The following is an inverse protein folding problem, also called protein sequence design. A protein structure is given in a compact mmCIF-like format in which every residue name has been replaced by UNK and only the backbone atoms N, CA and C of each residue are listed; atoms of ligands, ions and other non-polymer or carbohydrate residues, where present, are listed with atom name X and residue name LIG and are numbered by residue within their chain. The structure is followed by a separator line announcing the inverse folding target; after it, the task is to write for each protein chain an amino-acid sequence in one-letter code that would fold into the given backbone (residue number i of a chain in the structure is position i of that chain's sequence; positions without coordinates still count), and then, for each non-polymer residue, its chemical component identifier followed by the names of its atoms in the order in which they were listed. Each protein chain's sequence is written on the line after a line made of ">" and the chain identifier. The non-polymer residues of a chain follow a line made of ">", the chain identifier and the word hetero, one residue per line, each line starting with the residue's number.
data_IF_682283227718
#
_entry.id   IF_682283227718
#
_cell.length_a   1.000
_cell.length_b   1.000
_cell.length_c   1.000
_cell.angle_alpha   90.00
_cell.angle_beta   90.00
_cell.angle_gamma   90.00
#
_symmetry.space_group_name_H-M   'P 1'
#
loop_
_entity.id
_entity.type
_entity.pdbx_description
1 polymer ?
#
# COMPACT_ATOMS: atom_id res chain seq x y z
N UNK A 1 12.33 31.00 -14.90
CA UNK A 1 11.35 30.33 -16.00
C UNK A 1 10.82 28.89 -15.23
N UNK A 2 9.96 28.53 -15.16
CA UNK A 2 8.98 27.30 -14.63
C UNK A 2 9.15 26.52 -15.45
N UNK A 3 9.57 25.22 -14.85
CA UNK A 3 10.28 23.73 -15.43
C UNK A 3 9.28 22.92 -15.85
N UNK A 4 8.94 21.88 -17.04
CA UNK A 4 8.15 20.46 -16.97
C UNK A 4 8.41 20.12 -15.96
N UNK A 5 7.44 19.47 -15.36
CA UNK A 5 7.43 18.51 -14.25
C UNK A 5 6.90 17.78 -14.82
N UNK A 6 7.92 15.81 -14.52
CA UNK A 6 7.79 14.79 -15.27
C UNK A 6 7.12 13.91 -13.77
N UNK A 7 5.99 13.76 -13.23
CA UNK A 7 5.83 12.87 -12.05
C UNK A 7 6.33 11.15 -12.77
N UNK A 8 7.63 10.66 -12.37
CA UNK A 8 7.91 9.60 -12.50
C UNK A 8 7.41 8.54 -11.78
N UNK A 9 6.00 8.39 -11.55
CA UNK A 9 5.48 7.26 -10.68
C UNK A 9 5.21 5.81 -10.88
N UNK A 10 6.04 5.22 -11.73
CA UNK A 10 6.06 3.73 -12.57
C UNK A 10 7.29 3.69 -11.81
N UNK A 11 7.14 2.34 -11.89
CA UNK A 11 8.37 1.18 -11.08
C UNK A 11 8.97 0.29 -12.56
N UNK A 12 9.78 -0.05 -12.49
CA UNK A 12 10.46 -1.12 -13.66
C UNK A 12 9.54 -2.06 -12.79
N UNK A 13 9.19 -2.54 -13.70
CA UNK A 13 8.62 -4.35 -13.76
C UNK A 13 8.87 -5.44 -14.49
N UNK A 14 9.55 -6.23 -14.26
CA UNK A 14 9.97 -7.51 -14.66
C UNK A 14 9.56 -7.90 -16.28
N UNK A 15 9.85 -8.33 -17.57
CA UNK A 15 8.97 -8.80 -18.22
C UNK A 15 8.51 -9.92 -18.09
N UNK A 16 8.23 -10.84 -17.39
CA UNK A 16 7.98 -12.38 -17.13
C UNK A 16 6.16 -12.55 -16.30
N UNK A 17 6.55 -11.11 -15.62
CA UNK A 17 5.15 -10.55 -14.74
C UNK A 17 4.41 -9.94 -15.90
N UNK A 18 4.73 -9.72 -17.30
CA UNK A 18 3.49 -8.94 -18.34
C UNK A 18 3.15 -10.05 -18.92
N UNK A 19 4.24 -11.25 -19.19
CA UNK A 19 4.18 -12.34 -20.06
C UNK A 19 3.34 -12.95 -19.33
N UNK A 20 3.52 -13.39 -18.11
CA UNK A 20 2.59 -14.07 -17.09
C UNK A 20 2.68 -15.44 -17.00
N UNK A 21 2.44 -16.01 -16.44
CA UNK A 21 2.33 -17.71 -15.90
C UNK A 21 1.19 -18.31 -15.35
N UNK A 22 1.55 -19.67 -15.51
CA UNK A 22 0.37 -20.35 -14.84
C UNK A 22 -0.11 -20.64 -13.33
N UNK A 23 -0.90 -20.78 -12.58
CA UNK A 23 -0.85 -21.03 -11.17
C UNK A 23 -2.00 -21.86 -11.16
N UNK A 24 -1.66 -22.95 -9.42
CA UNK A 24 -3.04 -23.25 -9.42
C UNK A 24 -3.44 -22.51 -7.95
N UNK A 25 -4.55 -21.70 -8.01
CA UNK A 25 -5.21 -21.05 -7.25
C UNK A 25 -6.03 -21.23 -6.03
N UNK A 26 -5.84 -20.94 -4.72
CA UNK A 26 -6.79 -21.33 -3.92
C UNK A 26 -7.25 -20.60 -2.95
N UNK A 27 -8.09 -20.04 -2.56
CA UNK A 27 -8.68 -19.84 -1.12
C UNK A 27 -9.26 -20.31 -0.03
N UNK A 28 -9.42 -19.83 0.99
CA UNK A 28 -9.68 -21.15 2.29
C UNK A 28 -11.23 -20.73 2.55
N UNK A 29 -11.30 -19.59 2.84
CA UNK A 29 -12.86 -18.44 3.21
C UNK A 29 -13.50 -17.48 2.37
N UNK A 30 -14.14 -17.68 1.51
CA UNK A 30 -14.52 -19.19 0.63
C UNK A 30 -13.65 -19.51 0.33
N UNK A 31 -14.28 -21.06 0.09
CA UNK A 31 -13.30 -22.27 -0.54
C UNK A 31 -13.48 -22.01 -1.66
N UNK A 32 -11.99 -21.91 -2.47
CA UNK A 32 -12.08 -21.84 -3.85
C UNK A 32 -11.08 -22.56 -4.01
N UNK A 33 -11.15 -23.23 -5.59
CA UNK A 33 -9.90 -23.54 -6.34
C UNK A 33 -9.85 -23.37 -7.77
N UNK A 34 -8.79 -23.49 -8.41
CA UNK A 34 -8.39 -22.56 -9.37
C UNK A 34 -7.22 -23.20 -9.88
N UNK A 35 -7.51 -24.59 -11.09
CA UNK A 35 -6.35 -25.20 -11.61
C UNK A 35 -5.91 -24.44 -12.92
N UNK A 36 -4.34 -23.92 -12.76
CA UNK A 36 -4.02 -23.55 -14.17
C UNK A 36 -4.49 -22.45 -14.56
N UNK A 37 -4.62 -21.20 -13.90
CA UNK A 37 -5.29 -20.15 -14.10
C UNK A 37 -3.76 -19.35 -14.56
N UNK A 38 -4.39 -18.38 -15.29
CA UNK A 38 -3.10 -17.98 -16.28
C UNK A 38 -3.27 -16.50 -15.53
N UNK A 39 -2.14 -16.18 -14.33
CA UNK A 39 -2.19 -15.26 -14.05
C UNK A 39 -0.83 -14.03 -14.98
N UNK A 40 -0.73 -12.50 -14.19
CA UNK A 40 -0.27 -11.65 -15.30
C UNK A 40 -0.23 -10.48 -14.44
N UNK A 41 0.78 -9.40 -14.60
CA UNK A 41 0.57 -8.06 -14.24
C UNK A 41 0.69 -7.09 -15.47
N UNK A 42 -0.41 -6.21 -15.19
CA UNK A 42 -0.50 -4.66 -16.31
C UNK A 42 1.07 -3.98 -16.58
N UNK A 43 1.37 -3.47 -17.73
CA UNK A 43 2.11 -2.98 -17.86
C UNK A 43 2.56 -1.40 -16.96
N UNK A 44 1.67 -1.24 -16.12
CA UNK A 44 1.95 0.07 -15.05
C UNK A 44 2.04 -0.69 -14.07
N UNK A 45 1.72 -1.94 -13.43
CA UNK A 45 1.28 -2.66 -11.93
C UNK A 45 0.74 -2.44 -11.33
N UNK A 46 -0.63 -1.90 -12.19
CA UNK A 46 -1.55 -1.15 -11.48
C UNK A 46 -2.68 -2.33 -10.79
N UNK A 47 -2.61 -3.24 -11.20
CA UNK A 47 -3.40 -4.86 -11.43
C UNK A 47 -2.81 -6.27 -11.66
N UNK A 48 -3.01 -7.12 -10.60
CA UNK A 48 -2.26 -8.60 -11.22
C UNK A 48 -3.68 -9.05 -11.64
N UNK A 49 -4.20 -9.50 -12.62
CA UNK A 49 -4.78 -10.08 -13.31
C UNK A 49 -4.81 -11.67 -13.60
N UNK A 50 -5.71 -12.36 -14.01
CA UNK A 50 -5.94 -13.79 -13.69
C UNK A 50 -6.82 -14.23 -14.85
N UNK A 51 -7.14 -15.23 -15.30
CA UNK A 51 -8.03 -16.11 -15.48
C UNK A 51 -8.00 -17.20 -16.03
N UNK A 52 -8.73 -18.47 -15.50
CA UNK A 52 -9.19 -19.96 -15.56
C UNK A 52 -9.97 -20.13 -16.51
N UNK A 53 -9.81 -21.16 -16.89
CA UNK A 53 -10.87 -21.49 -18.36
C UNK A 53 -12.59 -22.16 -17.75
N UNK A 54 -12.60 -21.37 -18.71
CA UNK A 54 -13.99 -21.32 -18.62
C UNK A 54 -14.69 -20.43 -17.55
N UNK A 55 -13.54 -19.69 -16.72
CA UNK A 55 -14.26 -18.56 -15.84
C UNK A 55 -14.18 -17.18 -16.64
N UNK A 56 -14.77 -16.03 -15.78
CA UNK A 56 -14.84 -14.50 -16.24
C UNK A 56 -12.87 -14.19 -15.29
N UNK A 57 -12.77 -12.73 -16.50
CA UNK A 57 -11.68 -12.62 -16.41
C UNK A 57 -11.42 -11.43 -14.91
N UNK A 58 -10.64 -11.62 -13.67
CA UNK A 58 -10.86 -11.20 -12.15
C UNK A 58 -9.43 -10.44 -12.56
N UNK A 59 -9.35 -9.34 -11.41
CA UNK A 59 -8.38 -8.34 -11.03
C UNK A 59 -8.50 -8.32 -9.64
N UNK A 60 -7.12 -8.14 -9.38
CA UNK A 60 -6.83 -7.44 -7.97
C UNK A 60 -5.80 -6.24 -7.79
N UNK A 61 -6.61 -4.97 -7.34
CA UNK A 61 -5.70 -3.81 -7.67
C UNK A 61 -4.11 -3.85 -6.62
N UNK A 62 -3.12 -3.65 -7.08
CA UNK A 62 -2.08 -3.49 -6.40
C UNK A 62 -1.68 -2.66 -5.38
N UNK A 63 -2.51 -1.28 -5.12
CA UNK A 63 -2.16 -0.39 -3.85
C UNK A 63 -3.11 -0.86 -3.30
N UNK A 64 -4.09 -2.28 -3.51
CA UNK A 64 -5.31 -2.82 -2.15
C UNK A 64 -4.05 -4.03 -1.42
N UNK A 65 -2.91 -4.27 -1.47
CA UNK A 65 -2.29 -5.25 -1.33
C UNK A 65 -1.11 -4.61 -0.24
N UNK A 66 -1.71 -5.49 0.85
CA UNK A 66 -0.66 -4.77 1.91
C UNK A 66 0.68 -5.58 2.10
N UNK A 67 0.36 -7.16 2.03
CA UNK A 67 2.02 -8.00 1.73
C UNK A 67 1.70 -8.99 0.89
N UNK A 68 2.89 -9.47 0.47
CA UNK A 68 3.19 -10.81 -0.37
C UNK A 68 4.24 -11.81 0.62
N UNK A 69 3.70 -12.71 0.62
CA UNK A 69 5.11 -13.27 1.41
C UNK A 69 4.62 -14.93 0.95
N UNK A 70 5.77 -16.16 0.66
CA UNK A 70 5.61 -17.12 0.89
C UNK A 70 4.39 -17.71 2.35
N UNK A 71 3.41 -18.47 1.54
CA UNK A 71 2.29 -19.20 2.27
C UNK A 71 2.53 -20.47 2.73
N UNK A 72 1.94 -21.04 4.15
CA UNK A 72 1.96 -22.22 4.61
C UNK A 72 1.14 -23.36 3.79
N UNK A 73 1.75 -24.86 3.68
CA UNK A 73 1.06 -25.53 2.86
C UNK A 73 -0.40 -25.10 3.80
N UNK A 74 -1.63 -25.44 3.03
CA UNK A 74 -3.01 -25.36 3.54
C UNK A 74 -3.08 -27.20 4.26
N UNK A 75 -3.82 -26.78 5.90
CA UNK A 75 -4.74 -28.04 5.94
C UNK A 75 -5.97 -28.45 6.29
N UNK A 76 -6.64 -27.58 5.04
CA UNK A 76 -8.06 -27.51 4.96
C UNK A 76 -7.80 -28.99 4.01
N UNK A 77 -8.54 -30.45 4.63
CA UNK A 77 -8.57 -31.67 3.83
C UNK A 77 -9.33 -31.46 2.43
N UNK A 78 -10.12 -30.38 2.02
CA UNK A 78 -10.77 -30.24 1.02
C UNK A 78 -10.13 -29.53 -0.07
N UNK A 79 -9.12 -28.85 0.14
CA UNK A 79 -7.97 -27.69 -0.37
C UNK A 79 -6.77 -28.87 -0.74
N UNK A 80 -6.51 -30.01 0.10
CA UNK A 80 -5.77 -30.70 -0.19
C UNK A 80 -5.92 -32.20 -0.91
N UNK A 81 -7.20 -32.47 -1.50
CA UNK A 81 -7.47 -33.47 -1.78
C UNK A 81 -7.99 -33.14 -3.47
N UNK A 82 -7.87 -31.37 -3.35
CA UNK A 82 -7.73 -30.92 -4.57
C UNK A 82 -6.74 -31.04 -5.11
N UNK A 83 -5.57 -30.70 -4.57
CA UNK A 83 -4.02 -30.68 -5.23
C UNK A 83 -4.06 -32.06 -5.52
N UNK A 84 -4.13 -33.07 -4.58
CA UNK A 84 -4.41 -34.79 -4.53
C UNK A 84 -4.73 -34.95 -6.34
N UNK A 85 -5.91 -33.88 -6.56
CA UNK A 85 -7.00 -34.64 -8.12
C UNK A 85 -5.57 -34.25 -9.16
N UNK A 86 -5.02 -33.36 -9.10
CA UNK A 86 -4.10 -32.17 -10.01
C UNK A 86 -2.93 -32.88 -9.44
N UNK A 87 -2.13 -34.08 -9.14
CA UNK A 87 -1.04 -35.02 -8.80
C UNK A 87 -0.55 -34.54 -7.89
N UNK A 88 -0.60 -33.36 -7.83
CA UNK A 88 0.08 -32.46 -6.18
C UNK A 88 -0.16 -33.47 -5.00
N UNK A 89 1.37 -33.30 -4.23
CA UNK A 89 1.10 -33.93 -2.73
C UNK A 89 1.70 -32.27 -1.99
N UNK A 90 1.73 -32.89 -0.27
CA UNK A 90 1.70 -31.40 0.75
C UNK A 90 3.06 -31.28 0.43
N UNK A 91 4.19 -32.27 0.14
CA UNK A 91 5.69 -32.21 -0.30
C UNK A 91 6.09 -31.14 -1.46
N UNK A 92 5.19 -30.73 -2.73
CA UNK A 92 5.19 -30.39 -3.51
C UNK A 92 4.82 -28.64 -3.13
N UNK A 93 4.07 -28.61 -2.36
CA UNK A 93 3.52 -27.31 -2.19
C UNK A 93 4.54 -26.83 -0.88
N UNK A 94 5.22 -27.21 -0.44
CA UNK A 94 6.39 -26.63 0.69
C UNK A 94 7.19 -25.70 -0.44
N UNK A 95 6.89 -24.23 0.35
CA UNK A 95 8.10 -23.08 -0.02
C UNK A 95 7.34 -22.42 -1.27
N UNK A 96 6.22 -23.27 -2.07
CA UNK A 96 5.75 -23.09 -3.73
C UNK A 96 4.65 -22.02 -3.64
N UNK A 97 3.70 -21.51 -2.23
CA UNK A 97 2.27 -20.97 -1.98
C UNK A 97 3.21 -19.60 -1.80
N UNK A 98 2.61 -18.87 -2.90
CA UNK A 98 2.51 -17.25 -3.19
C UNK A 98 1.41 -16.96 -2.17
N UNK A 99 0.91 -16.37 -0.60
CA UNK A 99 0.58 -15.50 -0.22
C UNK A 99 0.05 -14.03 -0.31
N UNK A 100 -1.11 -13.71 -0.89
CA UNK A 100 -0.77 -12.40 -1.21
C UNK A 100 -2.07 -12.14 -0.04
N UNK A 101 -1.78 -11.16 0.81
CA UNK A 101 -2.60 -10.35 1.67
C UNK A 101 -3.46 -9.15 0.93
N UNK A 102 -4.25 -8.81 0.75
CA UNK A 102 -4.89 -7.41 0.31
C UNK A 102 -6.24 -7.05 1.26
N UNK A 103 -6.66 -5.96 1.29
CA UNK A 103 -7.45 -5.05 2.46
C UNK A 103 -7.36 -3.68 1.88
N UNK A 104 -8.76 -2.94 2.11
CA UNK A 104 -9.12 -1.72 2.02
C UNK A 104 -8.79 -0.99 3.05
N UNK A 105 -9.08 -2.10 4.45
CA UNK A 105 -8.28 -1.37 5.79
C UNK A 105 -7.50 -2.20 6.94
N UNK A 106 -6.84 -2.54 7.45
CA UNK A 106 -5.94 -3.12 8.76
C UNK A 106 -6.92 -4.13 8.80
N UNK A 107 -8.51 -4.44 9.10
CA UNK A 107 -9.07 -5.58 9.81
C UNK A 107 -9.57 -6.46 8.84
N UNK A 108 -10.44 -6.05 7.63
CA UNK A 108 -10.67 -6.25 6.42
C UNK A 108 -9.99 -7.02 5.45
N UNK A 109 -9.63 -7.84 6.03
CA UNK A 109 -8.21 -8.92 5.16
C UNK A 109 -9.32 -9.42 3.70
N UNK A 110 -8.10 -9.99 3.11
CA UNK A 110 -8.44 -11.07 2.02
C UNK A 110 -7.17 -11.71 1.55
N UNK A 111 -6.96 -13.02 1.89
CA UNK A 111 -5.70 -13.90 1.63
C UNK A 111 -6.16 -14.98 0.46
N UNK A 112 -5.22 -14.28 -0.58
CA UNK A 112 -5.20 -14.97 -1.97
C UNK A 112 -3.87 -15.97 -2.20
N UNK A 113 -4.43 -17.04 -2.16
CA UNK A 113 -2.70 -18.25 -2.56
C UNK A 113 -2.77 -18.58 -3.95
N UNK A 114 -1.26 -18.31 -4.52
CA UNK A 114 -1.29 -19.15 -5.46
C UNK A 114 -0.01 -20.19 -5.84
N UNK A 115 0.00 -20.85 -6.30
CA UNK A 115 1.07 -22.33 -5.96
C UNK A 115 2.28 -22.33 -7.36
N UNK A 116 3.17 -21.73 -6.78
CA UNK A 116 4.40 -21.80 -8.40
C UNK A 116 4.37 -23.05 -8.25
N UNK A 117 5.50 -23.40 -9.49
CA UNK A 117 5.84 -24.46 -10.00
C UNK A 117 7.23 -24.83 -8.86
N UNK A 118 8.28 -24.23 -8.49
CA UNK A 118 8.94 -24.34 -7.81
C UNK A 118 9.21 -23.64 -6.30
N UNK A 119 9.79 -23.92 -5.56
CA UNK A 119 9.87 -22.53 -3.97
C UNK A 119 10.70 -21.42 -4.85
N UNK A 120 11.92 -21.80 -5.91
CA UNK A 120 12.86 -20.41 -6.28
C UNK A 120 12.13 -19.67 -7.39
N UNK A 121 10.97 -19.59 -7.27
CA UNK A 121 9.71 -18.50 -7.87
C UNK A 121 10.30 -16.98 -7.52
N UNK A 122 10.72 -16.31 -9.17
CA UNK A 122 10.85 -14.51 -8.91
C UNK A 122 9.88 -14.00 -8.48
N UNK A 123 8.55 -14.73 -8.74
CA UNK A 123 7.36 -14.27 -8.47
C UNK A 123 6.81 -13.29 -7.67
N UNK A 124 7.51 -13.73 -6.24
CA UNK A 124 7.55 -13.77 -4.64
C UNK A 124 7.82 -11.62 -5.01
N UNK A 125 9.31 -12.07 -5.19
CA UNK A 125 10.41 -10.31 -5.34
C UNK A 125 9.54 -9.18 -6.52
N UNK A 126 8.96 -10.15 -7.47
CA UNK A 126 8.34 -9.51 -8.47
C UNK A 126 7.57 -8.78 -8.13
N UNK A 127 6.47 -9.20 -7.84
CA UNK A 127 5.02 -8.75 -7.36
C UNK A 127 5.54 -7.96 -5.70
N UNK A 128 6.52 -8.06 -5.03
CA UNK A 128 6.88 -6.96 -3.67
C UNK A 128 7.67 -5.96 -4.43
N UNK A 129 8.29 -5.71 -5.89
CA UNK A 129 8.38 -4.23 -6.35
C UNK A 129 7.79 -3.97 -7.02
N UNK A 130 6.43 -4.28 -6.82
CA UNK A 130 5.11 -3.13 -7.15
C UNK A 130 4.15 -3.01 -6.44
N UNK A 131 4.27 -3.35 -5.09
CA UNK A 131 3.52 -3.20 -4.06
C UNK A 131 4.59 -1.60 -3.47
N UNK A 132 3.67 -1.13 -2.41
CA UNK A 132 4.05 0.12 -1.49
C UNK A 132 4.51 1.20 -2.39
N UNK A 133 3.86 1.36 -3.60
CA UNK A 133 4.32 2.79 -4.75
C UNK A 133 3.37 3.91 -4.25
N UNK A 134 3.98 4.40 -3.74
CA UNK A 134 3.13 5.38 -2.95
C UNK A 134 3.23 6.78 -3.91
N UNK A 135 4.44 6.87 -4.98
CA UNK A 135 3.68 7.73 -6.48
C UNK A 135 2.36 7.16 -6.58
N UNK A 136 2.31 5.83 -7.03
CA UNK A 136 1.02 5.54 -8.37
C UNK A 136 -0.09 5.69 -7.06
N UNK A 137 0.02 5.69 -5.82
CA UNK A 137 -1.07 6.26 -4.99
C UNK A 137 -1.91 7.93 -5.18
N UNK A 138 -0.80 8.89 -5.53
CA UNK A 138 -0.86 10.13 -6.59
C UNK A 138 -1.28 10.74 -7.38
N UNK A 139 -1.50 9.85 -8.15
CA UNK A 139 -1.94 9.91 -9.53
C UNK A 139 -2.44 11.07 -10.02
N UNK A 140 -2.45 11.66 -11.31
CA UNK A 140 -3.47 12.62 -11.86
C UNK A 140 -4.81 11.89 -12.11
N UNK A 141 -5.90 12.45 -12.35
CA UNK A 141 -7.53 12.15 -12.39
C UNK A 141 -7.47 11.64 -14.25
N UNK A 142 -6.77 12.61 -15.05
CA UNK A 142 -6.57 11.47 -15.88
C UNK A 142 -5.97 9.92 -16.09
N UNK A 143 -4.97 9.68 -15.20
CA UNK A 143 -4.42 8.25 -15.12
C UNK A 143 -5.05 7.64 -14.07
N UNK A 144 -6.17 8.04 -13.39
CA UNK A 144 -7.47 7.32 -12.34
C UNK A 144 -7.73 6.67 -13.64
N UNK A 145 -8.71 7.75 -14.29
CA UNK A 145 -9.50 7.61 -15.41
C UNK A 145 -9.10 6.08 -16.29
N UNK A 146 -7.85 6.40 -16.75
CA UNK A 146 -6.75 5.26 -17.19
C UNK A 146 -7.22 3.48 -16.79
N UNK A 147 -6.85 3.96 -15.31
CA UNK A 147 -6.65 2.79 -14.52
C UNK A 147 -7.73 2.42 -14.51
N UNK A 148 -9.25 2.85 -13.90
CA UNK A 148 -10.72 2.27 -14.44
C UNK A 148 -11.02 2.02 -15.77
N UNK A 149 -10.64 2.40 -16.76
CA UNK A 149 -10.67 1.74 -18.06
C UNK A 149 -10.17 0.54 -18.28
N UNK A 150 -8.61 0.52 -17.77
CA UNK A 150 -7.52 -0.98 -17.95
C UNK A 150 -8.35 -2.16 -16.89
N UNK A 151 -9.26 -1.83 -15.64
CA UNK A 151 -10.17 -2.40 -14.91
C UNK A 151 -11.04 -3.25 -15.02
N UNK A 152 -11.81 -2.54 -16.15
CA UNK A 152 -13.35 -3.04 -17.01
C UNK A 152 -12.36 -3.36 -18.75
N UNK A 153 -11.48 -3.92 -18.76
CA UNK A 153 -10.91 -4.53 -20.29
C UNK A 153 -10.55 -5.80 -19.53
N UNK A 154 -10.17 -5.88 -17.87
CA UNK A 154 -9.47 -6.99 -17.42
C UNK A 154 -10.92 -8.21 -17.17
N UNK A 155 -12.46 -7.02 -16.54
CA UNK A 155 -13.19 -7.95 -15.86
C UNK A 155 -13.85 -8.26 -17.32
N UNK A 156 -13.59 -9.13 -17.84
CA UNK A 156 -13.85 -9.94 -19.22
C UNK A 156 -14.78 -10.99 -18.70
N UNK A 157 -15.96 -11.35 -19.58
CA UNK A 157 -16.73 -12.09 -19.41
C UNK A 157 -15.85 -13.93 -19.80
N UNK A 158 -16.22 -15.16 -19.65
CA UNK A 158 -15.81 -16.53 -20.28
C UNK A 158 -15.28 -15.81 -22.03
N UNK A 159 -15.55 -15.39 -22.21
CA UNK A 159 -15.65 -15.15 -23.98
C UNK A 159 -14.52 -14.01 -24.26
N UNK A 160 -13.86 -13.46 -23.23
CA UNK A 160 -13.20 -12.33 -23.06
C UNK A 160 -13.40 -11.21 -23.50
N UNK A 161 -15.07 -10.79 -23.34
CA UNK A 161 -15.16 -9.63 -23.93
C UNK A 161 -15.93 -8.73 -22.65
N UNK A 162 -15.82 -7.48 -23.17
CA UNK A 162 -16.16 -6.41 -21.52
C UNK A 162 -17.43 -6.53 -21.59
N UNK A 163 -18.01 -6.90 -20.11
CA UNK A 163 -20.04 -6.59 -20.08
C UNK A 163 -20.49 -5.62 -19.99
N UNK A 164 -21.37 -5.16 -20.31
CA UNK A 164 -22.10 -3.89 -20.96
C UNK A 164 -22.52 -3.74 -19.28
N UNK A 165 -23.20 -4.65 -18.36
CA UNK A 165 -23.25 -4.49 -16.84
C UNK A 165 -22.35 -4.76 -16.15
N UNK A 166 -20.89 -4.48 -16.72
CA UNK A 166 -19.88 -4.02 -15.60
C UNK A 166 -19.61 -2.81 -15.85
N UNK A 167 -19.97 -2.28 -17.68
CA UNK A 167 -19.86 -0.44 -17.96
C UNK A 167 -20.93 0.36 -17.04
N UNK A 168 -22.00 0.03 -16.67
CA UNK A 168 -23.11 0.35 -16.29
C UNK A 168 -22.74 0.37 -14.38
N UNK A 169 -22.33 -0.66 -14.16
CA UNK A 169 -22.25 -0.22 -12.25
C UNK A 169 -21.33 0.50 -12.60
N UNK A 170 -19.72 0.58 -13.35
CA UNK A 170 -18.83 1.89 -13.18
C UNK A 170 -19.29 2.64 -13.04
N UNK A 171 -20.20 3.41 -13.53
CA UNK A 171 -20.93 4.81 -13.47
C UNK A 171 -22.39 5.17 -12.69
N UNK A 172 -22.80 3.85 -12.17
CA UNK A 172 -24.11 3.73 -11.75
C UNK A 172 -24.68 4.99 -10.64
N UNK A 173 -23.36 5.29 -9.36
CA UNK A 173 -23.51 6.26 -8.79
C UNK A 173 -23.52 7.53 -9.20
N UNK A 174 -23.16 7.50 -10.61
CA UNK A 174 -23.39 9.53 -11.11
C UNK A 174 -23.95 9.63 -12.76
N UNK A 175 -24.38 8.56 -12.87
CA UNK A 175 -25.29 8.34 -14.24
C UNK A 175 -26.75 7.41 -13.92
N UNK A 176 -27.60 7.57 -14.90
CA UNK A 176 -28.58 6.61 -14.98
C UNK A 176 -29.05 5.27 -15.99
N UNK A 177 -28.64 4.64 -15.91
CA UNK A 177 -28.51 3.31 -16.88
C UNK A 177 -29.35 3.60 -18.16
N UNK A 178 -30.23 4.33 -18.34
CA UNK A 178 -30.46 5.30 -19.26
C UNK A 178 -29.47 5.88 -20.17
N UNK A 179 -28.81 7.17 -19.47
CA UNK A 179 -27.75 7.79 -19.68
C UNK A 179 -26.48 7.30 -20.04
N UNK A 180 -26.02 6.05 -19.66
CA UNK A 180 -25.27 4.94 -19.98
C UNK A 180 -25.23 3.99 -21.22
N UNK A 181 -26.43 3.60 -21.55
CA UNK A 181 -26.56 3.04 -22.73
C UNK A 181 -27.16 4.07 -24.03
N UNK A 182 -27.50 5.41 -23.73
CA UNK A 182 -27.19 6.43 -24.66
C UNK A 182 -26.15 6.98 -25.20
N UNK A 183 -25.12 7.09 -23.95
CA UNK A 183 -23.59 7.32 -24.32
C UNK A 183 -22.75 6.31 -25.11
N UNK A 184 -22.87 4.57 -24.67
CA UNK A 184 -22.80 3.52 -25.67
C UNK A 184 -23.32 3.82 -27.13
N UNK A 185 -24.45 4.33 -27.01
CA UNK A 185 -25.43 3.85 -28.86
C UNK A 185 -25.00 5.03 -29.39
N UNK A 186 -24.34 6.38 -28.98
CA UNK A 186 -23.49 7.47 -29.54
C UNK A 186 -22.25 7.27 -30.40
N UNK A 187 -21.56 6.55 -29.23
CA UNK A 187 -20.43 6.31 -29.61
C UNK A 187 -20.27 4.58 -31.16
N UNK A 188 -21.67 4.23 -31.29
CA UNK A 188 -21.66 3.55 -31.80
C UNK A 188 -21.28 1.68 -30.91
N UNK A 189 -21.44 1.39 -29.97
CA UNK A 189 -21.09 0.32 -28.74
C UNK A 189 -22.64 -0.04 -28.50
N UNK A 190 -22.24 -1.35 -28.24
CA UNK A 190 -23.09 -2.28 -28.34
C UNK A 190 -24.07 -1.82 -26.77
N UNK A 191 -24.96 -1.30 -26.83
CA UNK A 191 -26.24 -0.73 -25.72
C UNK A 191 -27.23 -1.82 -25.16
N UNK A 192 -27.43 -2.66 -24.19
CA UNK A 192 -28.36 -3.62 -24.28
C UNK A 192 -29.29 -2.93 -24.52
N UNK A 193 -30.64 -4.23 -25.72
CA UNK A 193 -31.45 -3.07 -26.55
C UNK A 193 -32.87 -2.34 -25.73
N UNK A 194 -32.64 -1.06 -25.84
CA UNK A 194 -33.72 -0.36 -26.30
C UNK A 194 -33.70 0.84 -27.74
N UNK A 195 -34.95 0.50 -28.47
CA UNK A 195 -35.27 1.61 -29.67
C UNK A 195 -36.06 2.79 -28.90
N UNK A 196 -34.95 3.90 -29.39
CA UNK A 196 -35.88 5.46 -30.09
C UNK A 196 -35.12 6.34 -30.40
N UNK A 197 -35.29 6.86 -31.61
CA UNK A 197 -34.53 7.82 -32.38
C UNK A 197 -34.47 8.82 -31.78
N UNK A 198 -32.90 9.80 -32.10
CA UNK A 198 -32.44 11.05 -31.85
C UNK A 198 -32.80 12.07 -33.13
N UNK A 199 -33.45 13.40 -32.65
CA UNK A 199 -33.23 14.47 -33.15
C UNK A 199 -32.04 15.51 -32.92
N UNK A 200 -31.04 16.29 -33.60
CA UNK A 200 -30.46 16.85 -33.53
C UNK A 200 -30.71 18.47 -33.14
N UNK A 201 -30.82 19.01 -31.62
CA UNK A 201 -31.30 20.29 -32.23
C UNK A 201 -29.58 20.62 -30.33
N UNK A 202 -28.93 21.75 -31.67
CA UNK A 202 -28.18 22.10 -30.33
C UNK A 202 -27.57 24.06 -30.77
N UNK A 203 -28.61 24.23 -30.36
CA UNK A 203 -29.21 25.93 -30.66
C UNK A 203 -27.54 26.59 -30.32
N UNK A 204 -26.59 27.47 -31.18
CA UNK A 204 -25.66 27.61 -30.80
C UNK A 204 -26.16 29.24 -30.52
N UNK A 205 -25.59 29.79 -29.18
CA UNK A 205 -25.49 31.27 -28.87
C UNK A 205 -24.10 31.86 -28.24
N UNK A 206 -24.05 32.75 -28.81
CA UNK A 206 -23.65 33.94 -28.05
C UNK A 206 -22.39 33.91 -27.69
N UNK A 207 -20.87 34.25 -28.72
CA UNK A 207 -19.98 35.16 -28.35
C UNK A 207 -18.81 35.26 -27.45
N UNK A 208 -18.59 34.24 -27.09
CA UNK A 208 -17.53 34.09 -26.06
C UNK A 208 -16.33 32.44 -27.63
N UNK A 209 -15.20 33.34 -27.40
CA UNK A 209 -14.20 32.20 -28.34
C UNK A 209 -13.97 30.99 -27.69
N UNK A 210 -14.58 30.02 -28.45
CA UNK A 210 -14.48 28.66 -27.59
C UNK A 210 -12.85 27.86 -27.22
N UNK A 211 -11.65 28.91 -27.05
CA UNK A 211 -10.43 28.66 -26.74
C UNK A 211 -9.72 30.09 -25.95
N UNK A 212 -8.75 28.80 -25.14
CA UNK A 212 -7.79 30.03 -24.69
C UNK A 212 -6.79 30.39 -25.13
N UNK A 213 -6.18 32.00 -24.90
CA UNK A 213 -5.32 32.21 -26.04
C UNK A 213 -3.69 32.15 -24.71
N UNK A 214 -2.60 31.87 -25.26
CA UNK A 214 -1.07 31.75 -24.34
C UNK A 214 -1.40 32.52 -23.12
N UNK A 215 -1.40 34.25 -23.68
CA UNK A 215 -1.40 35.09 -22.39
C UNK A 215 -2.44 34.70 -21.56
N UNK A 216 -3.81 34.24 -21.72
CA UNK A 216 -4.80 33.95 -20.61
C UNK A 216 -4.62 32.88 -20.13
N UNK A 217 -3.91 31.67 -20.62
CA UNK A 217 -3.27 30.71 -19.89
C UNK A 217 -2.06 31.49 -18.55
N UNK A 218 -1.00 32.54 -19.24
CA UNK A 218 -0.01 33.09 -18.76
C UNK A 218 -0.85 33.47 -17.16
N UNK A 219 -1.66 34.44 -17.09
CA UNK A 219 -2.69 35.01 -16.39
C UNK A 219 -3.20 34.11 -15.23
N UNK A 220 -3.67 32.81 -15.72
CA UNK A 220 -4.28 31.61 -14.99
C UNK A 220 -3.46 30.66 -14.18
N UNK A 221 -2.73 30.86 -15.24
CA UNK A 221 -1.64 29.96 -14.21
C UNK A 221 -0.46 30.69 -13.09
N UNK A 222 -0.49 32.06 -13.43
CA UNK A 222 0.59 32.96 -12.44
C UNK A 222 -0.75 33.15 -11.72
N UNK A 223 -1.94 33.83 -11.60
CA UNK A 223 -3.13 34.46 -10.57
C UNK A 223 -4.06 33.60 -9.94
N UNK A 224 -4.31 32.27 -10.24
CA UNK A 224 -4.75 31.50 -9.80
C UNK A 224 -4.59 29.98 -9.61
N UNK A 225 -3.47 29.42 -10.14
CA UNK A 225 -3.02 27.95 -9.74
C UNK A 225 -2.16 28.34 -9.14
N UNK A 226 -0.98 29.66 -8.90
CA UNK A 226 -0.17 30.01 -8.30
C UNK A 226 -0.32 30.34 -7.04
N UNK A 227 0.11 29.10 -5.49
CA UNK A 227 0.41 29.71 -4.31
C UNK A 227 1.32 30.59 -4.11
N UNK A 228 0.43 32.00 -3.72
CA UNK A 228 1.04 32.99 -3.70
C UNK A 228 2.13 33.17 -2.22
N UNK A 229 2.20 32.42 -1.48
CA UNK A 229 3.39 32.12 -0.28
C UNK A 229 4.70 31.11 -0.88
N UNK A 230 4.43 31.23 -2.04
CA UNK A 230 5.99 30.62 -3.16
C UNK A 230 7.10 31.99 -3.47
N UNK A 231 8.06 31.54 -2.78
CA UNK A 231 9.24 32.17 -3.41
C UNK A 231 9.31 31.87 -4.85
N UNK A 232 9.35 33.24 -5.52
CA UNK A 232 9.64 33.26 -7.05
C UNK A 232 10.98 33.11 -7.55
N UNK A 233 12.13 32.75 -6.46
CA UNK A 233 13.17 32.51 -7.00
C UNK A 233 13.14 31.13 -7.35
N UNK A 234 12.56 30.18 -6.27
CA UNK A 234 12.78 28.81 -6.42
C UNK A 234 11.58 28.40 -6.92
N UNK A 235 10.62 28.58 -7.30
CA UNK A 235 9.15 28.85 -7.78
C UNK A 235 8.50 30.08 -8.78
N UNK A 236 9.87 29.75 -10.40
CA UNK A 236 9.62 30.85 -10.60
C UNK A 236 8.02 31.05 -11.42
N UNK A 237 7.98 32.38 -12.27
CA UNK A 237 6.40 32.55 -12.95
C UNK A 237 6.16 31.72 -14.27
N UNK A 238 5.40 31.22 -14.42
CA UNK A 238 4.89 30.82 -16.10
C UNK A 238 5.41 31.57 -16.53
N UNK A 239 6.05 31.16 -18.20
CA UNK A 239 5.59 32.37 -18.77
C UNK A 239 5.14 31.44 -20.58
N UNK A 240 5.68 32.48 -21.67
CA UNK A 240 4.35 32.07 -22.75
C UNK A 240 5.29 31.03 -23.43
N UNK A 241 5.92 30.58 -23.26
CA UNK A 241 6.89 29.46 -24.08
C UNK A 241 6.48 28.40 -23.06
N UNK A 242 6.74 28.30 -21.72
CA UNK A 242 6.10 27.21 -21.10
C UNK A 242 4.44 27.27 -21.32
N UNK A 243 3.68 28.18 -21.00
CA UNK A 243 2.19 28.26 -21.58
C UNK A 243 1.92 27.09 -22.70
N UNK A 244 2.61 27.32 -24.13
CA UNK A 244 2.47 26.96 -25.42
C UNK A 244 3.13 25.51 -24.95
N UNK A 245 3.75 24.86 -24.43
CA UNK A 245 4.34 23.24 -24.07
C UNK A 245 3.15 23.10 -23.64
N UNK A 246 2.41 23.20 -22.66
CA UNK A 246 0.85 22.97 -22.15
C UNK A 246 0.21 22.78 -23.36
N UNK A 247 -0.13 23.46 -23.85
CA UNK A 247 -1.02 23.73 -24.91
C UNK A 247 -0.36 22.43 -25.76
N UNK A 248 0.76 22.62 -26.35
CA UNK A 248 1.21 21.26 -27.29
C UNK A 248 1.44 19.85 -26.80
N UNK A 249 1.05 19.68 -25.73
CA UNK A 249 0.77 18.55 -24.35
C UNK A 249 -0.30 17.99 -24.67
N UNK A 250 -1.14 19.22 -24.00
CA UNK A 250 -2.85 18.81 -23.90
C UNK A 250 -3.59 18.92 -24.66
N UNK A 251 -3.54 20.20 -25.73
CA UNK A 251 -4.70 20.56 -26.72
C UNK A 251 -4.06 19.04 -27.98
N UNK A 252 -5.63 18.50 -28.69
CA UNK A 252 -5.45 17.24 -29.67
C UNK A 252 -5.86 17.69 -30.86
N UNK A 253 -6.25 19.25 -31.11
CA UNK A 253 -6.44 19.87 -32.41
C UNK A 253 -5.53 20.27 -33.09
N UNK A 254 -4.93 19.85 -33.74
CA UNK A 254 -2.91 20.28 -34.59
C UNK A 254 -3.30 21.86 -35.15
N UNK A 255 -4.78 22.11 -35.69
CA UNK A 255 -4.96 23.58 -36.25
C UNK A 255 -4.86 24.49 -34.49
N UNK A 256 -5.50 24.15 -33.49
CA UNK A 256 -5.37 24.63 -32.49
C UNK A 256 -4.29 25.33 -31.50
N UNK A 257 -3.32 24.09 -31.90
CA UNK A 257 -1.65 23.94 -31.30
C UNK A 257 -1.45 24.86 -32.28
N UNK A 258 -1.19 25.12 -33.25
CA UNK A 258 -0.33 25.74 -34.11
C UNK A 258 -0.91 27.64 -34.32
N UNK A 259 -1.42 27.71 -33.56
CA UNK A 259 -2.18 29.43 -33.30
C UNK A 259 -1.97 29.10 -31.97
N UNK A 260 -1.57 28.44 -31.03
CA UNK A 260 -1.16 29.11 -29.45
C UNK A 260 -2.78 28.78 -28.55
N UNK A 261 -3.83 28.14 -29.29
CA UNK A 261 -4.86 28.14 -28.48
C UNK A 261 -5.06 26.52 -28.28
N UNK A 262 -5.75 26.80 -27.08
CA UNK A 262 -6.07 25.66 -26.22
C UNK A 262 -8.03 25.38 -26.20
N UNK A 263 -8.32 24.19 -26.55
CA UNK A 263 -9.89 23.58 -26.52
C UNK A 263 -10.35 23.88 -24.84
N UNK A 264 -11.91 24.04 -24.91
CA UNK A 264 -12.07 23.62 -23.40
C UNK A 264 -11.71 21.98 -22.78
N UNK A 265 -11.53 21.37 -24.23
CA UNK A 265 -11.13 19.91 -23.69
C UNK A 265 -9.64 19.80 -23.40
N UNK A 266 -8.92 20.06 -24.11
CA UNK A 266 -7.35 20.78 -23.50
C UNK A 266 -7.23 21.25 -22.52
N UNK A 267 -7.87 22.41 -22.38
CA UNK A 267 -8.09 22.52 -20.70
C UNK A 267 -8.51 21.54 -19.54
N UNK A 268 -9.32 20.84 -20.23
CA UNK A 268 -9.98 20.11 -19.18
C UNK A 268 -8.80 18.93 -19.03
N UNK A 269 -7.93 18.58 -19.87
CA UNK A 269 -6.93 17.48 -20.05
C UNK A 269 -6.13 18.41 -19.08
N UNK A 270 -5.52 19.22 -19.48
CA UNK A 270 -4.27 19.76 -18.28
C UNK A 270 -5.06 20.08 -16.93
N UNK A 271 -6.18 20.36 -16.64
CA UNK A 271 -6.37 20.24 -14.97
C UNK A 271 -6.59 18.98 -14.26
N UNK A 272 -6.77 17.80 -15.15
CA UNK A 272 -6.84 16.41 -14.81
C UNK A 272 -5.55 16.23 -14.79
N UNK A 273 -4.40 16.91 -14.84
CA UNK A 273 -2.84 16.53 -15.42
C UNK A 273 -1.97 16.05 -13.97
N UNK A 274 -1.28 15.78 -14.07
CA UNK A 274 -0.01 15.79 -12.73
C UNK A 274 0.38 17.08 -12.89
N UNK A 275 0.36 17.91 -13.50
CA UNK A 275 0.88 19.11 -14.04
C UNK A 275 0.11 20.28 -12.86
N UNK A 276 -0.78 19.75 -12.77
CA UNK A 276 -1.92 20.50 -12.20
C UNK A 276 -2.73 19.54 -10.54
N UNK A 277 -1.67 19.25 -10.00
CA UNK A 277 -1.93 18.59 -8.97
C UNK A 277 -2.20 19.22 -7.75
N UNK A 278 -2.91 19.31 -6.88
CA UNK A 278 -3.18 19.97 -5.89
C UNK A 278 -2.04 19.76 -4.34
N UNK A 279 -1.06 19.01 -4.93
CA UNK A 279 -0.24 18.70 -3.86
C UNK A 279 1.81 18.47 -4.40
N UNK A 280 2.37 19.42 -3.63
CA UNK A 280 3.81 18.75 -4.23
C UNK A 280 4.31 17.42 -4.11
N UNK A 281 4.31 17.15 -5.92
CA UNK A 281 4.38 15.51 -6.46
C UNK A 281 5.94 15.26 -5.87
N UNK A 282 6.82 16.48 -5.65
CA UNK A 282 7.96 16.05 -5.30
C UNK A 282 8.52 16.09 -3.37
N UNK A 283 7.52 16.23 -2.67
CA UNK A 283 7.44 16.48 -1.43
C UNK A 283 6.35 14.57 -1.16
N UNK A 284 6.35 13.57 -2.21
CA UNK A 284 5.91 12.40 -1.57
C UNK A 284 6.83 12.11 -1.14
N UNK A 285 8.05 11.57 -0.95
CA UNK A 285 9.22 11.05 -0.67
C UNK A 285 9.57 11.92 0.20
N UNK A 286 10.51 11.18 1.13
CA UNK A 286 11.24 11.70 2.31
C UNK A 286 11.73 13.09 1.89
N UNK A 287 11.55 14.09 2.32
CA UNK A 287 12.00 15.43 1.86
C UNK A 287 12.77 16.59 3.56
N UNK A 288 12.01 15.89 4.47
CA UNK A 288 12.32 15.84 5.83
C UNK A 288 13.76 15.96 6.09
N UNK A 289 14.00 16.76 6.68
CA UNK A 289 15.46 16.37 7.67
C UNK A 289 15.24 15.17 8.90
N UNK A 290 16.24 14.34 8.92
CA UNK A 290 15.62 13.17 9.61
C UNK A 290 17.62 13.30 10.84
N UNK A 291 17.99 14.37 11.29
CA UNK A 291 18.97 13.89 12.06
C UNK A 291 19.27 14.94 13.13
N UNK A 292 18.05 15.41 13.58
CA UNK A 292 16.97 16.12 14.40
C UNK A 292 17.03 15.24 15.40
N UNK A 293 17.03 15.15 16.76
CA UNK A 293 16.81 14.87 17.70
C UNK A 293 15.12 13.74 17.92
N UNK A 294 14.92 12.77 18.36
CA UNK A 294 14.15 11.74 18.02
C UNK A 294 12.42 12.62 18.88
N UNK A 295 13.05 13.12 19.73
CA UNK A 295 11.82 13.87 20.63
C UNK A 295 11.15 15.07 19.80
N UNK A 296 11.88 15.39 18.69
CA UNK A 296 11.42 16.42 17.63
C UNK A 296 10.34 16.03 16.34
N UNK A 297 10.16 15.00 16.45
CA UNK A 297 9.73 14.38 15.23
C UNK A 297 7.84 13.44 16.06
N UNK A 298 6.51 14.00 14.95
CA UNK A 298 5.87 13.40 15.07
C UNK A 298 5.73 11.46 15.11
N UNK A 299 5.53 10.71 15.96
CA UNK A 299 5.73 9.37 15.54
C UNK A 299 4.53 8.61 15.43
N UNK A 300 3.93 7.97 14.43
CA UNK A 300 2.90 7.68 14.34
C UNK A 300 3.05 6.34 15.01
N UNK A 301 2.14 5.92 15.91
CA UNK A 301 1.72 5.47 16.94
C UNK A 301 0.64 4.55 16.99
N UNK A 302 0.16 3.47 17.40
CA UNK A 302 -0.19 2.63 17.94
C UNK A 302 -0.89 2.08 19.04
N UNK A 303 -1.90 1.92 20.22
CA UNK A 303 -2.09 1.80 21.28
C UNK A 303 -3.06 0.06 20.81
N UNK A 304 -3.04 -0.17 21.85
CA UNK A 304 -3.00 -2.18 22.54
C UNK A 304 -3.09 -2.66 20.73
N UNK A 305 -1.83 -2.69 19.79
CA UNK A 305 -1.93 -2.99 18.31
C UNK A 305 -2.48 -4.29 18.31
N UNK A 306 -2.61 -5.34 19.19
CA UNK A 306 -3.05 -7.02 18.91
C UNK A 306 -4.58 -6.92 18.98
N UNK A 307 -5.14 -5.78 19.36
CA UNK A 307 -6.63 -5.95 19.13
C UNK A 307 -7.18 -5.46 17.88
N UNK A 308 -7.94 -6.28 17.41
CA UNK A 308 -8.59 -6.35 16.02
C UNK A 308 -10.22 -5.53 16.10
N UNK A 309 -10.38 -5.11 16.95
CA UNK A 309 -11.87 -4.76 17.65
C UNK A 309 -12.15 -3.92 18.44
N UNK A 310 -13.51 -4.63 19.65
CA UNK A 310 -13.67 -4.47 20.85
C UNK A 310 -12.65 -4.67 22.26
N UNK A 311 -12.63 -3.61 22.86
CA UNK A 311 -11.61 -3.30 24.10
C UNK A 311 -12.13 -5.08 24.99
N UNK A 312 -12.96 -5.25 24.98
CA UNK A 312 -13.55 -5.98 26.06
C UNK A 312 -14.53 -7.35 24.49
N UNK A 313 -14.00 -8.67 25.03
CA UNK A 313 -14.52 -9.86 24.23
C UNK A 313 -13.88 -9.67 22.95
N UNK A 314 -13.10 -8.88 22.52
CA UNK A 314 -12.22 -8.82 21.26
C UNK A 314 -11.11 -9.56 20.88
N UNK A 315 -10.70 -9.69 19.71
CA UNK A 315 -9.88 -10.73 19.36
C UNK A 315 -8.58 -10.25 18.89
N UNK A 316 -7.36 -10.93 19.38
CA UNK A 316 -6.37 -10.80 19.62
C UNK A 316 -5.69 -10.68 18.06
N UNK A 317 -4.51 -10.62 17.27
CA UNK A 317 -4.42 -10.89 16.24
C UNK A 317 -2.84 -10.78 16.04
N UNK A 318 -1.85 -11.62 15.74
CA UNK A 318 -0.61 -11.69 15.31
C UNK A 318 -0.48 -10.58 13.57
N UNK A 319 -1.68 -10.72 13.15
CA UNK A 319 -1.46 -10.43 11.70
C UNK A 319 -1.33 -8.68 12.08
N UNK A 320 -2.44 -8.36 13.35
CA UNK A 320 -2.62 -6.82 13.27
C UNK A 320 -1.19 -6.48 13.45
N UNK A 321 -0.11 -6.95 13.94
CA UNK A 321 1.50 -6.02 14.11
C UNK A 321 1.82 -5.87 13.02
N UNK A 322 1.64 -6.97 11.92
CA UNK A 322 2.10 -7.12 10.32
C UNK A 322 1.61 -5.97 9.73
N UNK A 323 0.06 -5.81 9.86
CA UNK A 323 -0.42 -4.29 8.77
C UNK A 323 -0.21 -3.39 9.50
N UNK A 324 0.00 -2.99 10.57
CA UNK A 324 0.04 -1.77 11.46
C UNK A 324 1.65 -1.10 11.12
N UNK A 325 2.20 -2.37 11.37
CA UNK A 325 4.22 -1.71 10.78
C UNK A 325 4.11 -1.48 9.53
N UNK A 326 3.48 -2.55 8.52
CA UNK A 326 3.14 -2.54 6.99
C UNK A 326 2.84 -0.45 6.72
N UNK A 327 1.50 -0.41 7.27
CA UNK A 327 1.18 0.86 7.20
C UNK A 327 1.99 2.22 7.66
N UNK A 328 3.03 1.89 8.38
CA UNK A 328 4.25 2.72 8.75
C UNK A 328 4.21 3.33 9.87
N UNK A 329 3.43 2.78 11.02
CA UNK A 329 3.78 3.12 12.59
C UNK A 329 5.16 2.97 12.73
N UNK A 330 4.98 3.26 13.72
CA UNK A 330 6.97 3.45 14.30
C UNK A 330 6.76 2.99 15.55
N UNK A 331 5.88 2.54 16.42
CA UNK A 331 5.45 2.70 18.06
C UNK A 331 4.61 1.48 17.97
N UNK A 332 4.58 0.53 18.57
CA UNK A 332 3.46 -0.59 18.51
C UNK A 332 3.86 -1.09 20.08
N UNK A 333 2.24 -1.54 20.67
CA UNK A 333 2.24 -1.84 21.84
C UNK A 333 1.59 -3.08 22.16
N UNK A 334 2.38 -3.75 23.11
CA UNK A 334 2.65 -5.38 23.40
C UNK A 334 2.20 -5.03 25.18
N UNK A 335 1.08 -5.56 25.21
CA UNK A 335 0.60 -6.33 26.72
C UNK A 335 0.70 -7.94 26.66
N UNK A 336 1.91 -7.72 27.83
CA UNK A 336 2.43 -8.82 27.90
C UNK A 336 1.69 -9.56 29.29
N UNK A 337 1.79 -10.76 29.32
CA UNK A 337 0.83 -11.87 30.41
C UNK A 337 1.71 -13.21 30.75
N UNK A 338 1.57 -13.46 31.69
CA UNK A 338 2.14 -14.82 31.84
C UNK A 338 0.99 -15.96 31.09
N UNK A 339 1.80 -16.83 30.26
CA UNK A 339 0.58 -17.94 29.67
C UNK A 339 0.74 -19.21 30.80
N UNK A 340 -0.31 -19.62 30.95
CA UNK A 340 -0.84 -20.30 31.47
C UNK A 340 -0.67 -22.20 31.43
N UNK A 341 -0.15 -22.25 30.21
CA UNK A 341 0.24 -23.28 29.07
C UNK A 341 1.27 -24.32 29.98
N UNK A 342 1.27 -25.76 29.98
CA UNK A 342 2.55 -26.34 30.42
C UNK A 342 4.18 -25.46 30.37
N UNK A 343 4.25 -25.58 29.24
CA UNK A 343 5.27 -24.65 28.64
C UNK A 343 5.75 -23.34 29.00
N UNK A 344 4.72 -23.09 29.56
CA UNK A 344 4.91 -21.10 30.35
C UNK A 344 5.01 -20.21 29.39
N UNK A 345 4.70 -20.35 28.08
CA UNK A 345 4.85 -19.61 27.32
C UNK A 345 4.48 -18.20 27.05
N UNK A 346 4.80 -17.33 27.25
CA UNK A 346 4.15 -15.99 27.37
C UNK A 346 3.69 -15.35 26.71
N UNK A 347 2.18 -14.76 26.59
CA UNK A 347 0.88 -14.33 26.18
C UNK A 347 0.84 -12.95 25.70
N UNK A 348 0.55 -11.91 24.72
CA UNK A 348 -0.52 -10.98 24.53
C UNK A 348 -1.51 -10.85 24.55
N UNK A 349 -2.81 -10.48 25.31
CA UNK A 349 -3.53 -10.00 25.79
C UNK A 349 -4.26 -8.75 26.48
N UNK A 350 -5.65 -8.27 26.01
CA UNK A 350 -5.88 -7.18 27.08
C UNK A 350 -6.34 -7.93 28.51
N UNK A 351 -5.38 -7.36 29.39
CA UNK A 351 -5.94 -8.33 31.13
C UNK A 351 -7.16 -8.39 31.44
N UNK A 352 -8.04 -9.55 31.88
CA UNK A 352 -8.86 -9.29 32.53
C UNK A 352 -10.85 -8.96 31.86
N UNK A 353 -10.10 -8.45 30.18
CA UNK A 353 -11.11 -7.99 29.57
C UNK A 353 -11.93 -9.28 28.44
N UNK A 354 -11.49 -10.63 28.52
CA UNK A 354 -12.42 -11.52 27.89
C UNK A 354 -11.96 -11.75 26.57
N UNK A 355 -10.47 -11.33 25.83
CA UNK A 355 -9.86 -10.85 25.11
C UNK A 355 -9.68 -12.55 24.67
N UNK A 356 -9.40 -12.67 23.34
CA UNK A 356 -8.58 -13.80 23.10
C UNK A 356 -7.07 -13.59 22.71
N UNK A 357 -6.33 -14.58 23.31
CA UNK A 357 -4.54 -14.46 23.95
C UNK A 357 -3.83 -15.00 22.37
N UNK A 358 -2.71 -14.43 22.06
CA UNK A 358 -1.54 -15.04 21.12
C UNK A 358 -0.26 -14.93 21.38
N UNK A 359 0.18 -15.53 20.87
CA UNK A 359 1.65 -15.72 21.71
C UNK A 359 2.63 -14.91 21.08
N UNK A 360 3.78 -14.65 22.32
CA UNK A 360 4.37 -13.24 22.42
C UNK A 360 5.40 -13.73 21.45
N UNK A 361 6.35 -14.81 21.02
CA UNK A 361 6.68 -15.47 20.17
C UNK A 361 6.37 -14.80 19.06
N UNK A 362 5.52 -15.41 18.45
CA UNK A 362 5.05 -14.92 17.16
C UNK A 362 4.86 -13.70 16.97
N UNK A 363 4.17 -12.97 18.01
CA UNK A 363 4.40 -11.38 17.41
C UNK A 363 5.85 -10.58 17.08
N UNK A 364 6.87 -11.62 18.03
CA UNK A 364 8.15 -10.93 17.32
C UNK A 364 8.74 -11.38 16.82
N UNK A 365 8.13 -12.00 16.22
CA UNK A 365 8.61 -12.74 14.95
C UNK A 365 7.74 -12.38 13.98
N UNK A 366 6.35 -12.18 13.90
CA UNK A 366 6.06 -11.21 12.98
C UNK A 366 6.65 -9.48 12.90
N UNK A 367 6.75 -8.82 14.05
CA UNK A 367 7.34 -8.03 13.90
C UNK A 367 8.75 -7.63 13.15
N UNK A 368 9.73 -8.53 13.09
CA UNK A 368 11.02 -8.76 12.45
C UNK A 368 10.67 -8.89 11.28
N UNK A 369 9.66 -9.47 10.52
CA UNK A 369 9.39 -9.32 9.17
C UNK A 369 8.69 -8.01 8.75
N UNK A 370 8.26 -7.32 9.09
CA UNK A 370 7.68 -6.18 8.80
C UNK A 370 7.73 -4.99 9.04
N UNK A 371 8.84 -4.91 10.47
CA UNK A 371 9.28 -3.30 10.69
C UNK A 371 9.75 -2.69 10.08
N UNK A 372 10.77 -3.13 8.85
CA UNK A 372 11.10 -2.38 7.99
C UNK A 372 11.09 -2.53 6.71
N UNK A 373 9.96 -3.04 6.31
CA UNK A 373 9.37 -3.24 4.83
C UNK A 373 9.08 -1.79 4.27
N UNK A 374 8.23 -1.07 5.08
CA UNK A 374 7.79 -0.02 4.63
C UNK A 374 8.96 1.43 4.77
N UNK A 375 9.32 1.39 5.62
CA UNK A 375 10.19 2.12 6.61
C UNK A 375 11.12 1.80 6.97
N UNK A 376 12.71 2.55 6.85
CA UNK A 376 13.60 2.07 7.36
C UNK A 376 14.17 2.85 8.73
N UNK A 377 13.46 3.83 9.05
CA UNK A 377 13.30 4.22 10.69
C UNK A 377 13.02 3.32 11.65
N UNK A 378 13.71 3.60 13.11
CA UNK A 378 13.29 2.88 13.90
C UNK A 378 11.91 2.82 14.61
N UNK A 379 11.88 1.51 15.43
CA UNK A 379 10.84 1.02 15.88
C UNK A 379 10.91 0.79 17.59
N UNK A 380 9.63 1.10 18.02
CA UNK A 380 9.56 1.53 18.99
C UNK A 380 8.52 0.54 19.80
N UNK A 381 8.73 -0.76 20.50
CA UNK A 381 8.00 -1.34 21.28
C UNK A 381 7.56 -0.97 22.56
N UNK A 382 6.39 -0.66 23.18
CA UNK A 382 5.46 0.02 24.18
C UNK A 382 5.76 -1.71 24.84
N UNK A 383 6.38 -1.68 25.99
CA UNK A 383 5.74 -3.32 26.49
C UNK A 383 4.87 -2.49 28.22
N UNK A 384 3.57 -3.26 27.95
CA UNK A 384 2.79 -3.36 29.24
C UNK A 384 3.24 -4.53 29.80
N UNK A 385 4.43 -4.94 30.66
CA UNK A 385 4.59 -5.56 31.45
C UNK A 385 4.02 -6.37 32.43
N UNK A 386 3.17 -7.96 32.75
CA UNK A 386 2.87 -8.40 33.93
C UNK A 386 3.75 -9.51 34.37
N UNK A 387 4.46 -9.89 33.25
CA UNK A 387 4.61 -11.84 33.74
C UNK A 387 5.66 -11.55 35.01
N UNK A 388 5.80 -12.99 35.05
CA UNK A 388 6.81 -13.28 36.02
C UNK A 388 7.78 -13.28 35.85
N UNK A 389 9.08 -13.26 36.48
CA UNK A 389 10.31 -13.60 36.08
C UNK A 389 11.14 -14.16 35.01
N UNK A 390 10.40 -15.87 35.26
CA UNK A 390 11.08 -16.71 34.52
C UNK A 390 10.46 -16.43 32.71
N UNK A 391 9.25 -16.14 33.03
CA UNK A 391 8.75 -15.62 31.53
C UNK A 391 8.93 -14.31 31.15
N UNK A 392 9.50 -13.14 31.91
CA UNK A 392 10.51 -12.12 31.36
C UNK A 392 11.67 -12.27 31.09
N UNK A 393 12.48 -13.63 31.26
CA UNK A 393 14.02 -14.01 31.20
C UNK A 393 13.59 -14.74 29.52
N UNK A 394 12.51 -15.63 29.32
CA UNK A 394 12.02 -15.62 27.72
C UNK A 394 11.31 -15.17 26.97
N UNK A 395 10.81 -13.93 27.17
CA UNK A 395 10.66 -12.68 26.61
C UNK A 395 11.74 -12.22 25.82
N UNK A 396 13.14 -11.51 26.71
CA UNK A 396 13.93 -11.21 26.93
C UNK A 396 14.90 -11.63 25.51
N UNK A 397 15.06 -13.39 25.80
CA UNK A 397 15.70 -14.26 24.84
C UNK A 397 15.43 -14.10 23.57
N UNK A 398 13.84 -14.42 23.58
CA UNK A 398 13.20 -14.08 22.39
C UNK A 398 13.28 -12.79 21.89
N UNK A 399 13.21 -11.83 22.41
CA UNK A 399 14.10 -10.67 21.23
C UNK A 399 15.27 -10.55 21.01
N UNK A 400 16.18 -11.03 21.92
CA UNK A 400 17.47 -11.20 21.11
C UNK A 400 17.62 -11.82 20.53
N UNK A 401 16.84 -13.03 20.23
CA UNK A 401 17.42 -14.46 19.12
C UNK A 401 16.47 -14.07 18.51
N UNK A 402 15.89 -12.85 17.94
CA UNK A 402 14.67 -12.71 16.92
C UNK A 402 15.41 -11.94 16.07
N UNK A 403 15.17 -10.59 16.98
CA UNK A 403 15.53 -9.65 16.41
C UNK A 403 17.24 -9.27 15.78
N UNK A 404 17.87 -10.20 16.76
CA UNK A 404 19.47 -9.98 16.64
C UNK A 404 20.14 -8.64 16.81
N UNK A 405 21.16 -8.50 15.28
CA UNK A 405 21.41 -6.92 15.68
C UNK A 405 20.40 -5.70 15.15
N UNK A 406 19.10 -6.00 14.78
CA UNK A 406 17.90 -5.28 14.96
C UNK A 406 17.60 -4.76 16.09
N UNK A 407 18.00 -5.54 17.27
CA UNK A 407 17.72 -4.89 18.66
C UNK A 407 18.97 -4.60 19.02
N UNK A 408 18.31 -2.94 19.82
CA UNK A 408 19.24 -1.66 20.34
C UNK A 408 19.57 -2.43 21.73
N UNK A 409 20.76 -3.14 22.21
CA UNK A 409 20.55 -3.23 23.29
C UNK A 409 21.87 -2.46 24.00
N UNK A 410 22.68 -1.56 23.20
CA UNK A 410 23.25 -0.88 24.47
C UNK A 410 22.72 0.63 23.34
N UNK A 411 23.60 1.44 24.13
CA UNK A 411 23.72 2.79 23.99
C UNK A 411 24.62 3.25 22.38
N UNK A 412 23.96 4.15 22.00
CA UNK A 412 25.11 4.28 20.81
C UNK A 412 26.49 5.20 21.37
N UNK A 413 27.41 4.85 20.66
CA UNK A 413 29.06 5.60 21.53
C UNK A 413 28.74 6.92 22.03
N UNK A 414 28.12 7.44 20.69
CA UNK A 414 28.14 9.01 20.59
C UNK A 414 26.68 9.93 21.57
N UNK A 415 26.36 8.52 22.20
CA UNK A 415 25.11 8.74 22.98
C UNK A 415 24.83 8.04 24.50
N UNK A 416 25.64 8.69 25.48
CA UNK A 416 25.89 7.96 26.21
C UNK A 416 24.31 8.39 27.10
N UNK A 417 23.62 7.46 27.86
CA UNK A 417 22.70 7.96 28.73
C UNK A 417 23.12 8.33 29.56
N UNK A 418 22.88 10.19 29.61
CA UNK A 418 23.67 11.12 30.66
C UNK A 418 22.29 12.58 30.70
N UNK A 419 22.15 12.70 31.65
CA UNK A 419 21.37 14.07 32.04
C UNK A 419 21.89 15.00 31.09
N UNK A 420 20.49 15.82 30.44
CA UNK A 420 20.98 17.04 29.33
C UNK A 420 21.61 16.44 28.00
N UNK A 421 22.11 15.43 28.07
CA UNK A 421 22.22 14.74 26.32
C UNK A 421 20.76 14.49 25.68
N UNK A 422 20.96 14.63 24.17
CA UNK A 422 20.00 15.06 23.66
C UNK A 422 19.52 13.14 23.18
N UNK A 423 18.47 13.00 22.79
CA UNK A 423 18.08 11.55 21.62
C UNK A 423 18.67 11.48 20.60
N UNK A 424 19.47 10.30 20.34
CA UNK A 424 20.15 10.22 18.70
C UNK A 424 18.32 10.15 17.80
N UNK A 425 19.06 10.84 16.55
CA UNK A 425 18.23 10.91 15.98
C UNK A 425 17.35 9.98 15.23
N UNK A 426 16.39 9.76 14.06
CA UNK A 426 15.98 8.89 13.90
C UNK A 426 17.30 8.07 12.39
N UNK A 427 17.54 8.93 11.74
CA UNK A 427 18.88 8.58 10.91
C UNK A 427 19.50 7.05 11.40
N UNK A 428 20.75 7.80 12.59
CA UNK A 428 21.57 7.30 13.29
C UNK A 428 20.69 5.92 14.06
N UNK A 429 19.17 6.19 14.00
CA UNK A 429 18.88 4.69 14.71
C UNK A 429 18.11 3.74 13.31
N UNK A 430 18.60 4.08 12.36
CA UNK A 430 17.56 3.43 11.35
C UNK A 430 17.93 1.67 11.16
N UNK A 431 16.67 0.94 11.30
CA UNK A 431 16.77 -0.22 11.34
C UNK A 431 17.30 -0.36 12.56
N UNK A 432 16.80 -0.34 13.91
CA UNK A 432 16.95 -0.54 15.25
C UNK A 432 15.36 -0.42 15.51
N UNK A 433 15.01 -1.55 16.57
CA UNK A 433 14.19 -1.48 17.40
C UNK A 433 14.38 -1.42 18.99
N UNK A 434 13.67 -0.31 19.35
CA UNK A 434 13.67 0.24 20.78
C UNK A 434 12.66 -0.46 21.71
N UNK A 435 13.34 -1.08 22.62
CA UNK A 435 12.19 -1.24 23.96
C UNK A 435 12.00 -0.05 24.98
N UNK A 436 10.70 0.09 25.11
CA UNK A 436 10.10 0.80 25.81
C UNK A 436 9.50 -0.13 27.31
N UNK A 437 10.04 -0.53 28.20
CA UNK A 437 9.96 -0.82 29.58
C UNK A 437 10.26 -0.77 30.63
N UNK A 438 9.83 -0.86 32.01
CA UNK A 438 10.37 -0.58 33.22
C UNK A 438 12.67 -0.78 33.34
N UNK A 439 12.90 -0.25 33.90
CA UNK A 439 14.01 -0.25 34.19
C UNK A 439 14.37 -0.67 35.54
N UNK A 440 15.38 -1.14 35.97
CA UNK A 440 15.49 -1.35 37.04
C UNK A 440 16.46 -0.71 37.71
N UNK A 441 16.32 0.11 38.65
CA UNK A 441 16.93 1.33 39.20
C UNK A 441 18.35 0.93 39.34
N UNK A 442 19.42 1.43 39.26
CA UNK A 442 21.12 0.68 39.37
C UNK A 442 20.95 0.99 41.05
N UNK A 443 21.66 -0.47 41.36
CA UNK A 443 21.92 -0.56 42.89
C UNK A 443 22.55 0.73 43.12
N UNK A 444 22.90 1.48 44.02
CA UNK A 444 24.27 2.36 44.49
C UNK A 444 25.11 1.10 45.14
N UNK A 445 25.96 1.51 44.67
CA UNK A 445 27.27 0.88 44.77
C UNK A 445 27.48 0.44 46.22
N UNK A 446 27.51 -0.54 46.99
CA UNK A 446 27.39 -0.94 48.55
C UNK A 446 28.84 -0.60 48.72
N UNK A 447 29.63 0.23 49.27
CA UNK A 447 30.85 0.41 49.80
C UNK A 447 31.34 -1.00 49.70
N UNK A 448 32.48 -1.35 49.47
CA UNK A 448 33.38 -2.56 49.44
C UNK A 448 33.66 -3.04 50.93
N UNK A 449 32.83 -3.55 51.73
CA UNK A 449 33.55 -3.71 53.20
C UNK A 449 34.66 -4.61 53.04
N UNK A 450 35.61 -3.55 53.54
CA UNK A 450 37.38 -4.13 53.82
C UNK A 450 37.08 -5.54 54.77
N UNK A 451 37.03 -6.66 54.24
CA UNK A 451 37.47 -7.33 55.31
C UNK A 451 38.75 -7.46 56.48
N UNK A 452 38.61 -6.97 57.19
CA UNK A 452 40.06 -6.30 58.09
C UNK A 452 40.56 -7.72 58.21
N UNK A 453 41.30 -8.45 57.69
CA UNK A 453 42.65 -9.31 58.37
C UNK A 453 43.18 -8.99 59.90
#
# INVERSE_FOLDING_TARGET
>A
MTKSYEFNWQKHLPEFMQEGASFDRFDEDPYIFEPNCHMKVDEYGFFITWKSEGKEGQVLECSLINSIRVGAVPKDPKILSSFEATGKTEADLEGCIICICSGTDLVNLNFMFMVAENPETKWIEGLRSVIHNVKANNVCPMTCLKKHWMRMCFLTNVNGKIPVRGITRTFASGKTEKGIFQALKDLGLPSGKVRQNWKSDVSDNGNKTDYLTVDQLVSFLNENQRDPRLNEILFPFYDPKRAMQIIEKYERDEDLKKKGHMSSDGFCRYLMSDENAPVFLDRLELYQDMDQPLAHYFISSSHNTYLTGRQFGGKSSVEMYRQVLLSGCRCVELDCWDGKGEDQEPIITHGKAMCTDILFKDVIQAIKETAFVTSDFPVILSFENHCSKPQQYKMAKYCEEIFGDLLLKQPLENYPIEPGRPLPSPSELKRKILIKNKRLKPEPNLPLTRTSH
#
